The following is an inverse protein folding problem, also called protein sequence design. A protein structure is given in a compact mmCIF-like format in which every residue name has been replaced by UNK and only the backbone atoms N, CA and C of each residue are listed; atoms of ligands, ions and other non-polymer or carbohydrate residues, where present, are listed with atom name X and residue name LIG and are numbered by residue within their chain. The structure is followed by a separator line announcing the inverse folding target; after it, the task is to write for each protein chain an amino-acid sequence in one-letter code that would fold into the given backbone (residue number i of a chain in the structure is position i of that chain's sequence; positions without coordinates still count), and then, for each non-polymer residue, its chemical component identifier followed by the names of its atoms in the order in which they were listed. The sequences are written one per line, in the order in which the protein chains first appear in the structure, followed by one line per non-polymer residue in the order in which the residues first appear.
data_IF_504931844782
#
_entry.id   IF_504931844782
#
_cell.length_a   1.000
_cell.length_b   1.000
_cell.length_c   1.000
_cell.angle_alpha   90.00
_cell.angle_beta   90.00
_cell.angle_gamma   90.00
#
_symmetry.space_group_name_H-M   'P 1'
#
loop_
_entity.id
_entity.type
_entity.pdbx_description
1 polymer ?
#
# COMPACT_ATOMS: atom_id res chain seq x y z
N UNK A 1 52.37 32.43 17.01
CA UNK A 1 51.24 33.74 17.57
C UNK A 1 50.30 33.43 17.02
N UNK A 2 49.02 33.20 17.02
CA UNK A 2 47.99 34.11 17.92
C UNK A 2 46.54 33.71 16.65
N UNK A 3 45.39 33.75 17.02
CA UNK A 3 44.26 33.62 18.12
C UNK A 3 42.80 33.29 18.21
N UNK A 4 42.98 32.98 19.29
CA UNK A 4 41.25 32.47 19.53
C UNK A 4 40.00 33.08 19.03
N UNK A 5 39.07 32.92 18.68
CA UNK A 5 38.06 33.46 18.89
C UNK A 5 37.02 32.81 18.94
N UNK A 6 36.66 32.54 20.33
CA UNK A 6 35.73 32.41 21.12
C UNK A 6 34.56 33.07 20.51
N UNK A 7 33.35 32.56 20.21
CA UNK A 7 31.70 33.24 19.98
C UNK A 7 30.91 32.37 20.74
N UNK A 8 30.41 31.87 21.77
CA UNK A 8 29.39 32.16 22.81
C UNK A 8 28.11 32.94 22.22
N UNK A 9 26.57 32.54 21.97
CA UNK A 9 26.05 33.88 22.14
C UNK A 9 24.54 32.58 22.51
N UNK A 10 24.36 32.95 23.82
CA UNK A 10 23.35 32.79 24.78
C UNK A 10 22.51 34.28 24.29
N UNK A 11 21.25 33.86 24.22
CA UNK A 11 19.99 34.78 24.50
C UNK A 11 18.60 33.84 23.82
N UNK A 12 17.38 33.98 24.13
CA UNK A 12 16.88 34.23 26.20
C UNK A 12 15.42 34.21 25.58
N UNK A 13 14.89 33.40 26.40
CA UNK A 13 13.79 33.45 27.22
C UNK A 13 12.69 34.27 26.34
N UNK A 14 11.69 33.93 25.74
CA UNK A 14 10.44 34.92 26.65
C UNK A 14 9.19 33.73 26.46
N UNK A 15 8.93 33.61 27.79
CA UNK A 15 7.51 33.24 28.05
C UNK A 15 6.13 34.23 27.45
N UNK A 16 5.38 33.77 27.05
CA UNK A 16 4.04 34.46 26.88
C UNK A 16 2.80 33.36 27.71
N UNK A 17 2.34 33.00 28.59
CA UNK A 17 0.94 32.56 29.36
C UNK A 17 0.11 33.65 28.55
N UNK A 18 -0.59 33.37 28.08
CA UNK A 18 -2.09 33.76 28.23
C UNK A 18 -3.48 32.91 28.36
N UNK A 19 -3.27 33.00 29.65
CA UNK A 19 -5.01 32.69 30.20
C UNK A 19 -6.27 33.32 29.87
N UNK A 20 -7.28 32.28 29.48
CA UNK A 20 -8.35 33.36 29.86
C UNK A 20 -9.37 32.92 28.40
N UNK A 21 -10.37 32.03 28.63
CA UNK A 21 -11.98 32.39 28.69
C UNK A 21 -12.42 30.81 27.57
N UNK A 22 -13.54 30.42 29.39
CA UNK A 22 -14.33 29.81 28.47
C UNK A 22 -15.75 30.58 27.43
N UNK A 23 -15.70 29.99 26.43
CA UNK A 23 -16.71 30.43 25.98
C UNK A 23 -17.87 29.15 25.10
N UNK A 24 -18.64 29.19 26.47
CA UNK A 24 -19.84 27.86 26.16
C UNK A 24 -20.67 28.87 25.40
N UNK A 25 -21.09 28.06 24.55
CA UNK A 25 -22.38 28.26 23.81
C UNK A 25 -22.95 26.88 23.22
N UNK A 26 -24.19 26.47 24.06
CA UNK A 26 -24.92 25.89 24.34
C UNK A 26 -26.06 26.26 22.47
N UNK A 27 -25.91 25.53 21.88
CA UNK A 27 -26.83 25.47 20.74
C UNK A 27 -27.80 24.08 20.20
N UNK A 28 -28.49 23.79 20.98
CA UNK A 28 -29.09 22.91 20.64
C UNK A 28 -29.95 23.26 19.37
N UNK A 29 -29.62 21.93 18.24
CA UNK A 29 -29.81 22.12 17.08
C UNK A 29 -30.54 21.01 16.37
N UNK A 30 -31.81 20.17 17.32
CA UNK A 30 -32.40 18.56 17.19
C UNK A 30 -32.93 19.28 15.99
N UNK A 31 -32.31 18.18 14.84
CA UNK A 31 -33.19 18.12 13.44
C UNK A 31 -32.84 16.36 13.28
N UNK A 32 -34.25 15.79 13.83
CA UNK A 32 -34.20 14.49 13.30
C UNK A 32 -34.80 14.65 11.99
N UNK A 33 -33.83 14.18 11.18
CA UNK A 33 -34.48 14.19 9.81
C UNK A 33 -34.96 12.31 9.58
N UNK A 34 -36.01 12.14 10.13
CA UNK A 34 -36.46 11.09 9.98
C UNK A 34 -37.02 11.28 8.54
N UNK A 35 -36.12 10.65 7.46
CA UNK A 35 -36.65 10.48 6.08
C UNK A 35 -36.10 9.48 5.12
N UNK A 36 -37.14 8.74 5.11
CA UNK A 36 -37.59 7.75 4.12
C UNK A 36 -36.53 6.17 4.20
N UNK A 37 -36.75 5.27 4.54
CA UNK A 37 -36.08 3.92 4.33
C UNK A 37 -37.45 4.23 2.68
N UNK A 38 -36.59 4.27 1.82
CA UNK A 38 -37.00 3.72 0.56
C UNK A 38 -36.49 2.39 0.55
N UNK A 39 -37.02 1.01 0.61
CA UNK A 39 -36.67 -0.25 0.49
C UNK A 39 -36.98 -0.16 -1.08
N UNK A 40 -35.75 0.27 -1.90
CA UNK A 40 -35.17 -0.16 -3.21
C UNK A 40 -35.62 -2.09 -3.03
N UNK A 41 -36.51 -2.82 -3.49
CA UNK A 41 -36.48 -3.67 -3.73
C UNK A 41 -36.48 -3.53 -5.53
N UNK A 42 -34.94 -3.55 -5.36
CA UNK A 42 -34.40 -3.93 -6.66
C UNK A 42 -34.77 -5.38 -6.85
N UNK A 43 -35.49 -5.37 -7.62
CA UNK A 43 -35.76 -7.07 -8.36
C UNK A 43 -34.12 -7.23 -8.77
N UNK A 44 -33.73 -8.53 -7.92
CA UNK A 44 -32.42 -9.05 -8.98
C UNK A 44 -32.77 -9.56 -10.37
N UNK A 45 -32.75 -8.94 -10.87
CA UNK A 45 -32.77 -9.47 -12.52
C UNK A 45 -31.19 -10.04 -12.19
N UNK A 46 -31.34 -11.06 -12.28
CA UNK A 46 -30.35 -12.15 -12.67
C UNK A 46 -30.39 -12.24 -14.09
N UNK A 47 -29.91 -11.67 -14.43
CA UNK A 47 -29.84 -11.50 -16.09
C UNK A 47 -28.62 -12.36 -16.21
N UNK A 48 -28.69 -13.75 -16.48
CA UNK A 48 -27.62 -14.57 -17.02
C UNK A 48 -26.44 -14.35 -18.60
N UNK A 49 -26.04 -13.41 -18.07
CA UNK A 49 -24.73 -12.61 -18.47
C UNK A 49 -23.68 -12.26 -17.76
N UNK A 50 -23.77 -12.62 -16.92
CA UNK A 50 -22.23 -13.48 -15.87
C UNK A 50 -21.51 -14.34 -16.50
N UNK A 51 -21.77 -14.54 -17.91
CA UNK A 51 -19.97 -15.00 -18.26
C UNK A 51 -19.54 -13.42 -18.05
N UNK A 52 -18.71 -13.20 -17.11
CA UNK A 52 -17.96 -12.19 -16.97
C UNK A 52 -16.83 -12.78 -17.27
N UNK A 53 -16.17 -11.86 -18.24
CA UNK A 53 -15.28 -11.76 -18.75
C UNK A 53 -14.10 -12.49 -17.89
N UNK A 54 -13.50 -13.48 -17.63
CA UNK A 54 -12.82 -13.91 -16.80
C UNK A 54 -11.20 -13.95 -17.28
N UNK A 55 -11.23 -13.63 -18.69
CA UNK A 55 -10.23 -12.85 -19.71
C UNK A 55 -10.38 -11.49 -19.28
N UNK A 56 -11.04 -10.85 -19.23
CA UNK A 56 -10.44 -9.34 -19.10
C UNK A 56 -10.26 -9.02 -17.56
N UNK A 57 -10.62 -9.44 -16.83
CA UNK A 57 -10.51 -9.92 -15.55
C UNK A 57 -8.95 -10.26 -14.76
N UNK A 58 -8.48 -11.29 -15.73
CA UNK A 58 -7.04 -11.87 -15.55
C UNK A 58 -6.46 -10.37 -16.17
N UNK A 59 -6.57 -10.14 -17.03
CA UNK A 59 -5.53 -8.90 -17.66
C UNK A 59 -5.34 -7.69 -17.05
N UNK A 60 -6.55 -7.48 -16.50
CA UNK A 60 -6.64 -5.89 -15.56
C UNK A 60 -6.04 -6.85 -14.59
N UNK A 61 -5.93 -7.72 -13.80
CA UNK A 61 -5.31 -8.04 -12.76
C UNK A 61 -3.43 -7.94 -12.98
N UNK A 62 -3.39 -8.69 -13.91
CA UNK A 62 -2.04 -8.26 -14.69
C UNK A 62 -1.36 -7.10 -15.07
N UNK A 63 -2.61 -6.07 -15.62
CA UNK A 63 -2.06 -4.73 -15.65
C UNK A 63 -1.50 -3.96 -14.10
N UNK A 64 -2.14 -4.29 -13.49
CA UNK A 64 -2.07 -3.75 -11.81
C UNK A 64 -0.42 -4.56 -11.45
N UNK A 65 -0.68 -5.79 -11.69
CA UNK A 65 0.47 -6.42 -10.70
C UNK A 65 2.06 -6.04 -11.87
N UNK A 66 1.85 -5.26 -13.21
CA UNK A 66 2.57 -4.69 -13.98
C UNK A 66 2.97 -3.29 -13.48
N UNK A 67 2.15 -2.28 -13.04
CA UNK A 67 1.75 -1.31 -12.20
C UNK A 67 2.84 -1.17 -11.26
N UNK A 68 2.33 -2.12 -10.59
CA UNK A 68 3.20 -2.39 -9.21
C UNK A 68 4.46 -3.07 -9.13
N UNK A 69 4.82 -3.49 -9.93
CA UNK A 69 6.17 -3.30 -10.17
C UNK A 69 7.23 -2.35 -10.64
N UNK A 70 6.38 -1.90 -11.59
CA UNK A 70 7.03 -0.44 -12.25
C UNK A 70 6.87 0.33 -10.65
N UNK A 71 5.90 0.80 -10.06
CA UNK A 71 6.05 1.29 -9.33
C UNK A 71 7.00 1.12 -7.40
N UNK A 72 7.42 -0.12 -7.74
CA UNK A 72 8.59 -0.67 -6.98
C UNK A 72 10.22 -0.36 -7.29
N UNK A 73 9.66 0.35 -8.28
CA UNK A 73 11.21 0.74 -8.74
C UNK A 73 11.71 2.01 -9.07
N UNK A 74 10.74 3.16 -8.48
CA UNK A 74 10.77 4.16 -8.17
C UNK A 74 11.68 4.84 -6.62
N UNK A 75 11.89 6.27 -7.12
CA UNK A 75 12.93 6.35 -5.87
C UNK A 75 12.47 6.64 -4.79
N UNK A 76 11.00 7.03 -4.65
CA UNK A 76 10.51 6.83 -3.33
C UNK A 76 10.56 6.15 -2.32
N UNK A 77 10.87 5.77 -1.06
CA UNK A 77 11.08 4.43 -0.58
C UNK A 77 9.74 4.26 -0.03
N UNK A 78 8.85 5.36 0.39
CA UNK A 78 7.29 4.81 0.67
C UNK A 78 6.50 4.57 -0.88
N UNK A 79 6.38 4.53 -1.25
CA UNK A 79 6.20 4.45 -2.75
C UNK A 79 6.61 2.92 -3.11
N UNK A 80 7.70 2.90 -2.96
CA UNK A 80 8.35 1.36 -3.16
C UNK A 80 7.64 0.21 -2.30
N UNK A 81 7.83 0.66 -1.28
CA UNK A 81 6.95 -0.55 0.48
C UNK A 81 5.74 -0.68 -0.55
N UNK A 82 4.66 0.26 -0.58
CA UNK A 82 3.50 0.59 -0.60
C UNK A 82 3.06 -0.13 -2.10
N UNK A 83 4.08 -0.35 -3.22
CA UNK A 83 4.22 -1.32 -4.04
C UNK A 83 4.73 -2.57 -3.83
N UNK A 84 5.53 -3.08 -2.93
CA UNK A 84 5.92 -4.59 -2.61
C UNK A 84 4.40 -4.77 -1.57
N UNK A 85 3.98 -4.03 -0.83
CA UNK A 85 2.98 -4.58 -0.13
C UNK A 85 1.84 -5.10 -1.06
N UNK A 86 0.98 -4.55 -1.56
CA UNK A 86 0.54 -4.61 -3.03
C UNK A 86 0.54 -5.68 -4.07
N UNK A 87 1.97 -5.71 -4.10
CA UNK A 87 2.69 -7.24 -5.07
C UNK A 87 2.27 -8.79 -3.94
N UNK A 88 2.79 -8.36 -2.66
CA UNK A 88 2.45 -9.30 -2.20
C UNK A 88 0.92 -9.92 -1.55
N UNK A 89 0.24 -8.84 -1.30
CA UNK A 89 -1.33 -8.77 -1.12
C UNK A 89 -1.99 -9.51 -2.68
N UNK A 90 -1.92 -9.09 -3.69
CA UNK A 90 -2.09 -9.38 -4.83
C UNK A 90 -1.65 -11.04 -5.07
N UNK A 91 -0.41 -11.50 -5.32
CA UNK A 91 -0.07 -13.00 -4.94
C UNK A 91 -0.57 -13.55 -4.15
N UNK A 92 -0.74 -13.56 -2.82
CA UNK A 92 -1.69 -13.83 -1.61
C UNK A 92 -3.08 -14.45 -2.14
N UNK A 93 -4.16 -13.65 -3.36
CA UNK A 93 -4.72 -13.93 -3.41
C UNK A 93 -5.21 -14.73 -4.82
N UNK A 94 -4.18 -14.64 -5.45
CA UNK A 94 -4.19 -15.18 -6.67
C UNK A 94 -3.10 -16.16 -7.29
N UNK A 95 -3.27 -17.28 -7.94
CA UNK A 95 -2.27 -17.97 -8.42
C UNK A 95 -2.05 -17.72 -9.83
N UNK A 96 -0.61 -16.73 -10.14
CA UNK A 96 -0.25 -16.25 -11.66
C UNK A 96 1.05 -16.80 -11.94
N UNK A 97 1.26 -17.87 -11.83
CA UNK A 97 2.49 -18.77 -12.31
C UNK A 97 3.69 -17.82 -13.62
N UNK A 98 2.43 -17.63 -14.94
CA UNK A 98 2.69 -17.46 -16.22
C UNK A 98 3.43 -15.88 -15.99
N UNK A 99 2.36 -14.74 -15.61
CA UNK A 99 2.94 -13.70 -15.18
C UNK A 99 4.00 -13.42 -14.62
N UNK A 100 4.45 -14.61 -13.50
CA UNK A 100 5.56 -13.99 -12.59
C UNK A 100 6.68 -14.82 -13.46
N UNK A 101 6.86 -16.12 -14.17
CA UNK A 101 7.53 -16.31 -15.22
C UNK A 101 7.73 -15.86 -15.98
N UNK A 102 6.83 -14.86 -16.85
CA UNK A 102 7.37 -13.53 -17.49
C UNK A 102 7.88 -12.25 -17.20
N UNK A 103 7.68 -12.13 -15.98
CA UNK A 103 8.28 -10.82 -15.05
C UNK A 103 8.91 -11.33 -13.93
N UNK A 104 10.15 -12.58 -13.94
CA UNK A 104 11.34 -13.05 -12.94
C UNK A 104 12.14 -12.16 -12.94
N UNK A 105 12.41 -11.83 -14.06
CA UNK A 105 13.75 -10.89 -13.78
C UNK A 105 13.20 -9.56 -13.19
N UNK A 106 12.46 -8.85 -13.07
CA UNK A 106 12.27 -7.52 -13.11
C UNK A 106 11.50 -8.34 -11.41
N UNK A 107 11.36 -8.69 -11.20
CA UNK A 107 10.72 -9.45 -9.52
C UNK A 107 11.95 -9.79 -8.76
N UNK A 108 12.92 -10.66 -9.66
CA UNK A 108 13.99 -10.65 -8.52
C UNK A 108 14.94 -9.28 -8.27
N UNK A 109 14.96 -8.52 -9.33
CA UNK A 109 15.44 -7.45 -9.31
C UNK A 109 15.08 -6.90 -8.12
N UNK A 110 13.70 -6.08 -7.66
CA UNK A 110 12.99 -5.69 -7.06
C UNK A 110 13.47 -6.14 -5.34
N UNK A 111 13.31 -7.07 -5.63
CA UNK A 111 13.29 -8.13 -4.17
C UNK A 111 15.11 -7.82 -3.64
N UNK A 112 16.19 -7.74 -4.61
CA UNK A 112 17.45 -7.83 -4.35
C UNK A 112 18.08 -6.22 -4.10
N UNK A 113 16.86 -5.46 -4.89
CA UNK A 113 17.13 -4.24 -4.45
C UNK A 113 16.22 -3.98 -3.03
N UNK A 114 14.98 -4.40 -2.27
CA UNK A 114 14.54 -4.29 -1.30
C UNK A 114 15.04 -4.64 -0.38
N UNK A 115 15.81 -5.84 -0.41
CA UNK A 115 17.00 -6.52 0.47
C UNK A 115 18.44 -6.01 0.43
N UNK A 116 18.58 -5.47 -0.21
CA UNK A 116 20.18 -4.94 -0.51
C UNK A 116 20.13 -2.99 0.17
N UNK A 117 19.13 -2.70 -0.19
CA UNK A 117 19.11 -0.92 0.34
C UNK A 117 17.79 -0.47 0.61
N UNK A 118 16.64 -1.37 0.77
CA UNK A 118 15.20 -1.42 1.92
C UNK A 118 15.98 -0.48 2.46
N UNK A 119 15.10 0.00 3.32
CA UNK A 119 14.97 0.39 4.79
C UNK A 119 13.73 -0.09 5.27
N UNK A 120 13.94 -0.50 6.83
CA UNK A 120 13.10 -0.95 7.58
C UNK A 120 11.60 -2.06 7.23
N UNK A 121 10.68 -1.53 6.87
CA UNK A 121 9.65 -2.57 6.37
C UNK A 121 9.78 -2.89 4.57
N UNK A 122 10.80 -1.87 4.00
CA UNK A 122 11.24 -2.62 2.64
C UNK A 122 11.89 -3.85 2.37
N UNK A 123 12.72 -4.18 3.73
CA UNK A 123 13.39 -5.42 4.11
C UNK A 123 12.00 -6.56 3.95
N UNK A 124 11.42 -6.28 4.82
CA UNK A 124 10.39 -6.93 5.51
C UNK A 124 9.56 -7.63 4.16
N UNK A 125 8.84 -6.31 3.37
CA UNK A 125 7.75 -6.79 2.33
C UNK A 125 8.98 -7.74 1.02
N UNK A 126 10.00 -6.64 0.90
CA UNK A 126 10.81 -8.00 -0.47
C UNK A 126 11.04 -8.94 0.12
N UNK A 127 11.35 -9.79 1.22
CA UNK A 127 11.16 -10.91 2.11
C UNK A 127 10.38 -12.04 1.63
N UNK A 128 8.78 -11.65 2.00
CA UNK A 128 7.86 -11.81 2.09
C UNK A 128 7.28 -11.89 0.26
N UNK A 129 7.66 -10.68 -0.31
CA UNK A 129 7.71 -11.37 -1.84
C UNK A 129 8.64 -12.24 -2.52
N UNK A 130 9.70 -12.40 -1.87
CA UNK A 130 11.00 -13.60 -2.11
C UNK A 130 10.05 -14.86 -2.07
N UNK A 131 9.51 -15.02 -1.01
CA UNK A 131 9.13 -16.30 -0.42
C UNK A 131 7.77 -16.34 -1.47
N UNK A 132 6.67 -15.75 -1.63
CA UNK A 132 5.05 -15.72 -2.39
C UNK A 132 5.65 -15.95 -3.74
N UNK A 133 6.93 -15.62 -4.78
CA UNK A 133 7.74 -15.87 -5.84
C UNK A 133 7.82 -17.43 -5.40
N UNK A 134 8.90 -17.63 -4.93
CA UNK A 134 9.10 -19.26 -4.80
C UNK A 134 7.91 -20.17 -5.00
N UNK A 135 6.53 -19.59 -4.06
CA UNK A 135 5.84 -20.59 -3.95
C UNK A 135 4.93 -20.15 -5.54
N UNK A 136 5.04 -19.34 -6.11
CA UNK A 136 4.14 -18.99 -7.38
C UNK A 136 4.93 -20.06 -8.45
N UNK A 137 5.86 -20.07 -8.35
CA UNK A 137 7.39 -21.04 -9.57
C UNK A 137 7.28 -22.07 -8.86
N UNK A 138 6.94 -22.53 -7.82
CA UNK A 138 6.53 -24.22 -7.26
C UNK A 138 5.49 -24.44 -8.10
N UNK A 139 6.05 -25.86 -8.51
CA UNK A 139 5.01 -26.75 -9.43
C UNK A 139 4.35 -27.42 -8.19
N UNK A 140 2.89 -27.43 -8.64
CA UNK A 140 2.06 -28.05 -7.36
C UNK A 140 1.95 -29.37 -7.11
N UNK A 141 2.51 -30.12 -8.60
CA UNK A 141 2.56 -31.30 -8.52
C UNK A 141 3.97 -31.86 -7.91
N UNK A 142 4.52 -31.09 -7.33
CA UNK A 142 6.06 -31.69 -6.66
C UNK A 142 5.34 -31.69 -4.87
N UNK A 143 4.65 -30.93 -4.53
CA UNK A 143 3.99 -30.56 -3.04
C UNK A 143 3.36 -31.51 -2.38
N UNK A 144 2.78 -32.51 -3.31
CA UNK A 144 1.87 -33.33 -3.14
C UNK A 144 2.24 -34.71 -2.81
N UNK A 145 3.48 -35.12 -3.18
CA UNK A 145 3.98 -36.34 -3.36
C UNK A 145 4.67 -36.89 -2.26
#
# INVERSE_FOLDING_TARGET
MGKKKDRRNLKAKSSARNEDGPNVSDDEGSLCNDADSVTSEASSQVTETDAVDESGQVELFEAKLREALELATQKSASGRLKALEALCGALLKRYCPDFIENQQMTTCDVIERALKKGKGGEIEAGARLAVLLSLQLSDPEHVYK
#
